data_IF_629322648326
#
_entry.id   IF_629322648326
#
_cell.length_a   1.000
_cell.length_b   1.000
_cell.length_c   1.000
_cell.angle_alpha   90.00
_cell.angle_beta   90.00
_cell.angle_gamma   90.00
#
_symmetry.space_group_name_H-M   'P 1'
#
loop_
_entity.id
_entity.type
_entity.pdbx_description
1 polymer ?
#
# COMPACT_ATOMS: atom_id res chain seq x y z
N UNK A 1 40.44 8.02 -5.50
CA UNK A 1 39.08 8.73 -5.84
C UNK A 1 38.69 8.16 -7.29
N UNK A 2 38.10 6.70 -7.66
CA UNK A 2 38.13 6.01 -8.30
C UNK A 2 36.98 5.44 -8.37
N UNK A 3 35.45 5.78 -7.83
CA UNK A 3 34.59 5.14 -7.22
C UNK A 3 33.23 5.48 -8.01
N UNK A 4 33.43 6.83 -8.65
CA UNK A 4 31.55 7.53 -9.20
C UNK A 4 31.73 7.04 -10.95
N UNK A 5 32.85 6.89 -11.60
CA UNK A 5 32.71 6.28 -12.81
C UNK A 5 31.95 4.97 -12.89
N UNK A 6 32.40 4.22 -12.16
CA UNK A 6 31.89 3.09 -12.30
C UNK A 6 30.46 2.63 -12.12
N UNK A 7 29.56 3.76 -10.93
CA UNK A 7 28.68 3.64 -10.82
C UNK A 7 27.86 4.42 -11.68
N UNK A 8 27.95 5.22 -12.50
CA UNK A 8 27.59 5.69 -14.29
C UNK A 8 27.37 4.68 -14.97
N UNK A 9 28.57 3.71 -15.29
CA UNK A 9 28.66 3.07 -15.72
C UNK A 9 27.37 1.74 -15.92
N UNK A 10 27.13 1.41 -14.95
CA UNK A 10 26.13 0.47 -14.47
C UNK A 10 24.77 0.72 -14.78
N UNK A 11 24.57 2.43 -14.09
CA UNK A 11 22.96 2.65 -14.84
C UNK A 11 22.69 2.99 -15.93
N UNK A 12 24.07 3.68 -16.84
CA UNK A 12 24.02 3.66 -18.72
C UNK A 12 23.69 2.47 -19.47
N UNK A 13 23.84 1.05 -18.41
CA UNK A 13 23.19 -0.21 -19.29
C UNK A 13 22.29 -0.64 -18.70
N UNK A 14 21.85 0.25 -18.01
CA UNK A 14 20.24 -0.51 -17.14
C UNK A 14 19.62 0.14 -17.90
N UNK A 15 19.42 1.38 -18.73
CA UNK A 15 18.61 1.97 -19.50
C UNK A 15 18.28 1.59 -20.74
N UNK A 16 19.56 0.98 -21.51
CA UNK A 16 19.59 0.27 -22.72
C UNK A 16 18.37 -0.96 -22.90
N UNK A 17 18.26 -1.93 -21.81
CA UNK A 17 17.50 -2.89 -21.72
C UNK A 17 15.78 -2.27 -21.81
N UNK A 18 15.13 -1.62 -22.34
CA UNK A 18 13.82 -1.28 -21.95
C UNK A 18 13.18 -1.28 -23.42
N UNK A 19 13.84 -2.27 -24.28
CA UNK A 19 12.99 -1.80 -25.82
C UNK A 19 12.52 -3.41 -26.10
N UNK A 20 11.40 -3.32 -26.37
CA UNK A 20 10.09 -4.22 -26.72
C UNK A 20 10.43 -5.48 -26.58
N UNK A 21 9.31 -5.74 -25.27
CA UNK A 21 8.46 -7.58 -25.33
C UNK A 21 7.18 -7.23 -25.56
N UNK A 22 6.91 -7.70 -26.62
CA UNK A 22 5.30 -7.68 -27.09
C UNK A 22 4.41 -8.41 -25.90
N UNK A 23 3.05 -8.36 -25.81
CA UNK A 23 2.61 -8.61 -24.72
C UNK A 23 1.98 -10.16 -25.02
N UNK A 24 2.08 -11.25 -24.17
CA UNK A 24 1.43 -12.12 -24.70
C UNK A 24 -0.11 -12.62 -24.59
N UNK A 25 -0.21 -12.88 -25.84
CA UNK A 25 -1.94 -13.26 -26.48
C UNK A 25 -2.28 -14.21 -25.57
N UNK A 26 -3.16 -13.90 -24.71
CA UNK A 26 -4.55 -15.06 -23.52
C UNK A 26 -5.40 -15.49 -24.54
N UNK A 27 -5.01 -16.91 -24.65
CA UNK A 27 -6.49 -18.08 -24.99
C UNK A 27 -7.41 -18.06 -23.66
N UNK A 28 -8.38 -17.38 -24.12
CA UNK A 28 -9.49 -17.64 -22.62
C UNK A 28 -9.94 -19.11 -22.85
N UNK A 29 -10.21 -19.82 -21.75
CA UNK A 29 -10.48 -20.97 -21.68
C UNK A 29 -11.95 -20.76 -20.98
N UNK A 30 -13.25 -21.16 -20.93
CA UNK A 30 -13.65 -21.11 -20.29
C UNK A 30 -13.87 -22.65 -19.24
N UNK A 31 -13.84 -21.89 -18.23
CA UNK A 31 -14.39 -23.20 -17.00
C UNK A 31 -15.71 -23.16 -16.31
N UNK A 32 -16.11 -24.19 -16.65
CA UNK A 32 -17.66 -24.16 -16.37
C UNK A 32 -18.01 -24.52 -14.53
N UNK A 33 -18.26 -23.74 -13.94
CA UNK A 33 -18.08 -23.30 -12.30
C UNK A 33 -19.91 -24.32 -12.29
N UNK A 34 -19.34 -25.41 -11.62
CA UNK A 34 -20.93 -26.19 -10.93
C UNK A 34 -21.24 -25.59 -9.96
N UNK A 35 -22.15 -25.49 -9.27
CA UNK A 35 -23.53 -25.35 -8.83
C UNK A 35 -23.39 -26.35 -7.81
N UNK A 36 -22.93 -25.85 -6.73
CA UNK A 36 -23.65 -26.22 -5.12
C UNK A 36 -23.95 -24.94 -4.14
N UNK A 37 -25.31 -25.20 -4.24
CA UNK A 37 -25.66 -24.84 -3.12
C UNK A 37 -25.61 -24.74 -1.72
N UNK A 38 -24.48 -24.44 -0.94
CA UNK A 38 -23.84 -25.00 0.26
C UNK A 38 -24.79 -23.59 0.85
N UNK A 39 -25.10 -23.93 1.54
CA UNK A 39 -25.52 -22.65 3.17
C UNK A 39 -24.24 -22.00 3.24
N UNK A 40 -24.37 -20.29 3.21
CA UNK A 40 -23.55 -19.64 3.18
C UNK A 40 -23.09 -19.23 4.68
N UNK A 41 -22.46 -19.81 5.43
CA UNK A 41 -22.29 -19.55 6.69
C UNK A 41 -21.66 -17.68 6.41
N UNK A 42 -22.45 -17.36 7.22
CA UNK A 42 -21.65 -15.91 7.66
C UNK A 42 -20.27 -15.68 8.26
N UNK A 43 -19.48 -15.84 7.71
CA UNK A 43 -17.97 -15.74 7.84
C UNK A 43 -17.61 -14.29 8.95
N UNK A 44 -17.10 -14.53 9.68
CA UNK A 44 -16.32 -13.05 10.56
C UNK A 44 -15.34 -12.52 9.70
N UNK A 45 -15.28 -10.69 9.83
CA UNK A 45 -14.21 -10.17 9.34
C UNK A 45 -13.43 -10.78 9.66
N UNK A 46 -12.73 -10.96 10.96
CA UNK A 46 -11.92 -11.39 11.39
C UNK A 46 -11.23 -13.01 10.61
N UNK A 47 -11.86 -13.50 10.31
CA UNK A 47 -11.68 -15.19 9.46
C UNK A 47 -11.72 -14.89 8.49
N UNK A 48 -12.12 -14.14 7.30
CA UNK A 48 -12.05 -12.88 6.05
C UNK A 48 -10.63 -12.24 5.95
N UNK A 49 -9.86 -11.67 7.38
CA UNK A 49 -8.59 -11.29 7.28
C UNK A 49 -7.51 -12.01 7.23
N UNK A 50 -7.64 -12.91 8.54
CA UNK A 50 -6.88 -14.03 8.46
C UNK A 50 -6.41 -14.94 7.36
N UNK A 51 -7.91 -15.58 6.72
CA UNK A 51 -7.33 -16.22 5.64
C UNK A 51 -6.80 -15.59 4.29
N UNK A 52 -6.76 -13.87 3.91
CA UNK A 52 -5.93 -13.36 3.27
C UNK A 52 -4.97 -13.12 3.56
N UNK A 53 -4.57 -13.01 4.66
CA UNK A 53 -3.01 -13.22 5.41
C UNK A 53 -2.33 -14.30 5.02
N UNK A 54 -3.05 -15.73 5.49
CA UNK A 54 -2.80 -16.70 4.91
C UNK A 54 -2.10 -16.77 3.24
N UNK A 55 -3.38 -16.86 2.75
CA UNK A 55 -3.20 -16.44 0.80
C UNK A 55 -2.13 -15.70 0.67
N UNK A 56 -1.70 -14.53 1.07
CA UNK A 56 -0.77 -13.49 0.90
C UNK A 56 0.63 -14.48 1.06
N UNK A 57 0.46 -14.59 2.70
CA UNK A 57 2.14 -15.32 2.60
C UNK A 57 2.02 -16.51 1.94
N UNK A 58 1.16 -17.43 1.38
CA UNK A 58 1.58 -18.98 0.50
C UNK A 58 1.54 -18.14 -0.23
N UNK A 59 1.28 -16.94 -1.22
CA UNK A 59 1.62 -15.88 -2.47
C UNK A 59 2.99 -15.76 -2.27
N UNK A 60 4.34 -15.77 -1.56
CA UNK A 60 5.08 -15.49 -1.41
C UNK A 60 6.32 -16.97 -1.83
N UNK A 61 5.83 -17.82 -1.31
CA UNK A 61 6.33 -18.96 -1.78
C UNK A 61 6.47 -19.92 -3.07
N UNK A 62 5.12 -18.96 -4.00
CA UNK A 62 4.88 -19.88 -4.84
C UNK A 62 5.57 -19.35 -6.47
N UNK A 63 5.38 -20.45 -7.46
CA UNK A 63 6.33 -20.21 -8.94
C UNK A 63 4.74 -19.61 -9.61
N UNK A 64 5.67 -18.62 -10.73
CA UNK A 64 4.49 -17.94 -11.23
C UNK A 64 3.39 -18.15 -12.06
N UNK A 65 3.04 -19.52 -12.18
CA UNK A 65 1.92 -20.32 -12.82
C UNK A 65 0.84 -19.85 -12.17
N UNK A 66 0.90 -20.49 -11.15
CA UNK A 66 -0.10 -20.35 -9.21
C UNK A 66 -0.56 -19.38 -9.22
N UNK A 67 0.18 -18.26 -9.58
CA UNK A 67 -0.31 -17.21 -8.89
C UNK A 67 -1.49 -16.25 -9.90
N UNK A 68 -1.81 -16.94 -10.63
CA UNK A 68 -3.33 -16.41 -11.38
C UNK A 68 -4.85 -16.75 -10.97
N UNK A 69 -4.53 -17.92 -10.31
CA UNK A 69 -5.66 -18.50 -9.87
C UNK A 69 -5.84 -17.92 -8.40
N UNK A 70 -4.70 -17.96 -7.52
CA UNK A 70 -4.57 -17.27 -6.41
C UNK A 70 -5.04 -15.56 -5.86
N UNK A 71 -4.71 -14.72 -7.11
CA UNK A 71 -4.76 -13.38 -7.41
C UNK A 71 -6.77 -13.31 -7.33
N UNK A 72 -7.35 -13.87 -8.41
CA UNK A 72 -9.00 -14.06 -8.28
C UNK A 72 -9.15 -13.98 -6.64
N UNK A 73 -9.08 -15.19 -5.93
CA UNK A 73 -9.19 -14.95 -4.93
C UNK A 73 -9.53 -14.27 -3.91
N UNK A 74 -7.52 -13.64 -3.52
CA UNK A 74 -6.89 -12.86 -2.75
C UNK A 74 -8.13 -11.25 -3.47
N UNK A 75 -8.61 -11.29 -4.23
CA UNK A 75 -9.29 -10.18 -5.12
C UNK A 75 -10.76 -9.67 -4.70
N UNK A 76 -11.26 -11.46 -4.13
CA UNK A 76 -12.35 -11.50 -3.88
C UNK A 76 -12.06 -11.10 -2.46
N UNK A 77 -11.47 -11.94 -1.40
CA UNK A 77 -11.58 -11.21 -0.20
C UNK A 77 -11.19 -10.37 0.20
N UNK A 78 -10.34 -9.30 -0.14
CA UNK A 78 -10.04 -7.84 -0.48
C UNK A 78 -11.19 -7.42 -0.43
N UNK A 79 -12.38 -7.26 -1.39
CA UNK A 79 -13.49 -6.92 -1.98
C UNK A 79 -14.76 -7.46 -0.80
N UNK A 80 -14.72 -8.45 -0.15
CA UNK A 80 -15.65 -8.78 0.83
C UNK A 80 -14.92 -7.88 2.15
N UNK A 81 -13.77 -7.89 2.61
CA UNK A 81 -12.95 -6.86 3.81
C UNK A 81 -13.42 -5.72 3.80
N UNK A 82 -13.19 -4.91 2.67
CA UNK A 82 -14.02 -3.54 1.81
C UNK A 82 -15.23 -3.26 2.51
N UNK A 83 -15.78 -4.33 1.73
CA UNK A 83 -17.80 -4.21 2.24
C UNK A 83 -18.13 -4.29 3.85
N UNK A 84 -17.09 -4.72 4.47
CA UNK A 84 -17.52 -5.04 5.93
C UNK A 84 -17.41 -3.59 6.73
N UNK A 85 -17.08 -2.39 6.02
CA UNK A 85 -16.80 -0.98 6.50
C UNK A 85 -16.15 -0.84 7.90
N UNK A 86 -14.99 -1.64 8.63
CA UNK A 86 -14.69 -1.68 10.07
C UNK A 86 -14.28 -0.43 10.50
N UNK A 87 -14.40 -0.10 11.50
CA UNK A 87 -14.02 1.04 12.43
C UNK A 87 -12.57 0.14 13.23
N UNK A 88 -11.29 1.35 13.03
CA UNK A 88 -10.23 0.68 13.47
C UNK A 88 -9.81 2.22 14.00
N UNK A 89 -8.48 1.63 14.55
CA UNK A 89 -7.82 2.89 15.39
C UNK A 89 -6.37 3.20 14.54
N UNK A 90 -6.64 4.41 14.24
CA UNK A 90 -5.35 5.17 13.53
C UNK A 90 -3.92 4.53 14.28
N UNK A 91 -3.90 4.65 15.42
CA UNK A 91 -2.99 4.71 16.48
C UNK A 91 -2.26 3.17 16.57
N UNK A 92 -2.93 2.49 16.10
CA UNK A 92 -2.51 0.83 16.65
C UNK A 92 -2.33 0.38 14.95
N UNK A 93 -3.34 0.42 14.23
CA UNK A 93 -3.35 -0.20 12.94
C UNK A 93 -3.05 0.65 11.24
N UNK A 94 -2.00 1.76 11.81
CA UNK A 94 -1.42 3.02 10.97
C UNK A 94 -0.14 3.26 11.39
N UNK A 95 0.11 3.54 12.15
CA UNK A 95 1.48 3.66 13.53
C UNK A 95 1.85 2.48 13.44
N UNK A 96 3.31 2.41 13.30
CA UNK A 96 4.26 1.05 14.04
C UNK A 96 5.09 0.97 13.26
N UNK A 97 5.69 -0.12 13.02
CA UNK A 97 6.64 -1.08 12.16
C UNK A 97 6.64 -0.78 10.72
N UNK A 98 7.83 -1.26 10.28
CA UNK A 98 7.79 -0.92 8.75
C UNK A 98 6.85 -2.31 7.92
N UNK A 99 5.71 -2.12 7.48
CA UNK A 99 4.72 -3.03 7.00
C UNK A 99 5.21 -3.55 5.40
N UNK A 100 5.12 -4.85 4.89
CA UNK A 100 5.76 -5.15 3.76
C UNK A 100 4.36 -5.09 2.37
N UNK A 101 5.02 -4.77 1.74
CA UNK A 101 4.02 -4.52 0.76
C UNK A 101 4.11 -6.12 -0.19
N UNK A 102 2.85 -6.83 -0.39
CA UNK A 102 2.51 -8.63 -0.59
C UNK A 102 2.17 -8.51 -1.92
N UNK A 103 1.14 -7.54 -2.04
CA UNK A 103 0.01 -7.60 -3.20
C UNK A 103 -0.53 -6.16 -3.92
N UNK A 104 -0.48 -6.27 -5.08
CA UNK A 104 -1.44 -5.01 -5.79
C UNK A 104 -2.62 -5.62 -6.63
N UNK A 105 -3.81 -4.60 -6.75
CA UNK A 105 -4.37 -4.85 -7.78
C UNK A 105 -4.11 -3.83 -8.53
N UNK A 106 -4.15 -4.22 -9.71
CA UNK A 106 -4.13 -3.49 -10.76
C UNK A 106 -2.25 -2.90 -11.75
N UNK A 107 -2.19 -2.23 -12.05
CA UNK A 107 -0.80 -1.63 -12.78
C UNK A 107 0.72 -1.95 -11.70
N UNK A 108 1.65 -3.00 -11.79
CA UNK A 108 2.85 -2.68 -10.93
C UNK A 108 3.34 -1.62 -10.97
N UNK A 109 3.31 -1.10 -9.42
CA UNK A 109 4.12 0.52 -9.80
C UNK A 109 5.67 0.67 -10.03
N UNK A 110 6.41 1.46 -10.41
CA UNK A 110 7.50 1.73 -11.36
C UNK A 110 8.37 1.25 -10.01
N UNK A 111 8.59 1.91 -9.19
CA UNK A 111 9.28 0.98 -7.94
C UNK A 111 9.61 -0.28 -7.70
N UNK A 112 8.27 -0.80 -8.02
CA UNK A 112 8.08 -2.35 -7.56
C UNK A 112 8.82 -3.06 -8.97
N UNK A 113 8.74 -2.77 -10.00
CA UNK A 113 9.22 -3.69 -11.26
C UNK A 113 11.06 -3.31 -11.23
N UNK A 114 10.81 -1.87 -10.62
CA UNK A 114 12.49 -1.83 -10.29
C UNK A 114 13.03 -2.83 -9.30
N UNK A 115 12.38 -2.93 -8.61
CA UNK A 115 12.92 -4.07 -7.44
C UNK A 115 12.82 -5.18 -8.25
N UNK A 116 12.06 -5.79 -8.51
CA UNK A 116 11.65 -7.34 -9.44
C UNK A 116 12.48 -7.98 -10.49
N UNK A 117 13.18 -6.46 -11.05
CA UNK A 117 14.27 -6.75 -12.10
C UNK A 117 15.72 -7.28 -11.64
N UNK A 118 15.86 -7.18 -10.39
CA UNK A 118 17.08 -7.93 -9.38
C UNK A 118 16.73 -9.44 -9.41
N UNK A 119 17.30 -10.25 -9.78
CA UNK A 119 17.34 -12.05 -10.17
C UNK A 119 17.12 -12.11 -9.04
N UNK A 120 16.55 -12.82 -7.83
CA UNK A 120 16.27 -13.55 -6.60
C UNK A 120 16.90 -12.97 -5.46
N UNK A 121 16.74 -11.58 -5.80
CA UNK A 121 16.65 -11.13 -4.25
C UNK A 121 15.29 -10.97 -3.34
N UNK A 122 15.33 -11.25 -2.33
CA UNK A 122 13.95 -10.66 -1.41
C UNK A 122 13.80 -9.42 -1.07
N UNK A 123 13.98 -8.62 -2.07
CA UNK A 123 14.12 -7.17 -1.60
C UNK A 123 13.10 -6.95 -0.81
N UNK A 124 13.14 -6.35 0.42
CA UNK A 124 12.07 -5.50 1.32
C UNK A 124 11.72 -4.51 0.98
N UNK A 125 10.29 -4.12 0.38
CA UNK A 125 9.35 -3.09 0.25
C UNK A 125 8.33 -2.70 1.00
N UNK A 126 8.19 -1.89 1.68
CA UNK A 126 7.18 -1.14 2.82
C UNK A 126 7.04 0.56 2.36
N UNK A 127 6.16 0.71 3.52
CA UNK A 127 5.55 1.52 4.05
C UNK A 127 5.68 1.74 5.38
N UNK A 128 6.12 2.42 6.24
CA UNK A 128 5.50 3.27 7.86
C UNK A 128 5.24 4.28 8.00
N UNK A 129 4.29 4.33 8.88
CA UNK A 129 3.62 5.32 9.17
C UNK A 129 3.74 6.30 10.42
N UNK A 130 3.85 6.76 10.92
CA UNK A 130 4.10 7.71 12.25
C UNK A 130 2.79 8.65 12.58
N UNK A 131 2.08 8.62 12.93
CA UNK A 131 1.08 9.49 13.36
C UNK A 131 1.57 10.18 14.73
N UNK A 132 1.08 11.74 15.05
CA UNK A 132 1.06 12.43 16.06
C UNK A 132 0.21 12.69 16.64
N UNK A 133 -0.32 13.22 17.79
CA UNK A 133 -1.43 13.20 18.69
C UNK A 133 -2.39 14.35 18.01
N UNK A 134 -2.02 15.26 17.39
CA UNK A 134 -3.08 16.04 16.48
C UNK A 134 -3.33 15.93 14.62
N UNK A 135 -4.10 14.24 14.90
CA UNK A 135 -3.78 13.49 13.62
C UNK A 135 -3.28 13.96 12.40
N UNK A 136 -2.36 14.67 12.46
CA UNK A 136 -1.16 14.56 11.61
C UNK A 136 -0.10 13.42 11.88
N UNK A 137 1.04 13.04 10.64
CA UNK A 137 1.94 12.42 10.29
C UNK A 137 2.94 12.69 9.88
N UNK A 138 4.00 11.57 9.52
CA UNK A 138 5.07 11.36 8.70
C UNK A 138 4.77 9.91 8.24
N UNK A 139 5.31 9.69 6.90
CA UNK A 139 5.06 8.56 6.11
C UNK A 139 6.42 8.30 5.55
N UNK A 140 7.33 7.03 5.93
CA UNK A 140 8.05 6.26 4.95
C UNK A 140 7.74 5.10 3.88
N UNK A 141 8.11 5.55 2.74
CA UNK A 141 8.13 4.85 1.68
C UNK A 141 9.33 4.11 1.42
N UNK A 142 9.89 2.60 1.51
CA UNK A 142 10.70 2.18 1.32
C UNK A 142 10.79 0.57 0.38
N UNK A 143 11.92 0.85 -0.39
CA UNK A 143 12.48 -0.12 -1.43
C UNK A 143 13.71 -0.63 -1.41
N UNK A 144 13.61 -1.73 -1.24
CA UNK A 144 15.16 -2.00 -1.95
C UNK A 144 15.89 -2.62 -2.95
N UNK A 145 16.64 -1.95 -3.41
CA UNK A 145 17.33 -2.30 -4.68
C UNK A 145 17.99 -3.22 -4.53
N UNK A 146 19.00 -3.49 -3.58
CA UNK A 146 20.17 -4.74 -3.19
C UNK A 146 20.45 -4.67 -2.01
N UNK A 147 19.18 -5.41 -1.43
CA UNK A 147 19.56 -5.58 0.14
C UNK A 147 19.27 -3.89 0.92
N UNK A 148 19.92 -4.58 2.35
CA UNK A 148 20.15 -3.12 3.28
C UNK A 148 20.95 -2.24 2.82
N UNK A 149 21.56 -2.31 1.54
CA UNK A 149 22.70 -1.53 1.69
C UNK A 149 22.75 -0.59 0.71
N UNK A 150 21.37 -1.10 -0.17
CA UNK A 150 21.24 0.20 -0.93
C UNK A 150 19.94 -0.55 -1.77
N UNK A 151 18.79 0.74 -1.16
CA UNK A 151 17.88 0.88 -1.25
C UNK A 151 17.23 2.50 -1.60
N UNK A 152 16.09 2.77 -1.73
CA UNK A 152 15.18 4.09 -2.15
C UNK A 152 14.23 4.03 -1.06
N UNK A 153 14.32 5.54 -0.30
CA UNK A 153 13.30 5.83 0.44
C UNK A 153 12.64 7.14 -0.27
N UNK A 154 11.39 7.41 0.24
CA UNK A 154 10.80 8.65 -0.07
C UNK A 154 10.10 8.93 1.40
N UNK A 155 9.83 10.12 1.87
CA UNK A 155 9.39 10.70 3.22
C UNK A 155 8.32 12.04 2.86
N UNK A 156 7.20 12.08 3.69
CA UNK A 156 6.37 12.90 3.89
C UNK A 156 5.80 13.15 4.70
N UNK A 157 4.94 13.52 4.43
CA UNK A 157 3.43 14.31 5.59
C UNK A 157 2.45 13.74 5.43
N UNK A 158 1.40 13.35 6.29
CA UNK A 158 0.41 12.54 6.58
C UNK A 158 -0.98 13.66 7.62
N UNK A 159 -1.74 14.27 6.84
CA UNK A 159 -2.63 15.25 7.32
C UNK A 159 -4.40 14.04 7.58
N UNK A 160 -4.66 14.01 8.37
CA UNK A 160 -6.44 13.72 8.62
C UNK A 160 -7.21 14.33 7.50
N UNK A 161 -7.79 13.58 6.47
CA UNK A 161 -8.79 14.27 5.97
C UNK A 161 -10.24 13.97 5.54
N UNK A 162 -10.72 13.00 6.50
CA UNK A 162 -11.79 12.75 7.07
C UNK A 162 -11.79 11.39 6.26
N UNK A 163 -13.39 10.81 6.39
CA UNK A 163 -14.67 10.08 5.97
C UNK A 163 -14.39 10.29 4.30
N UNK A 164 -14.60 9.23 3.60
CA UNK A 164 -14.55 9.22 2.18
C UNK A 164 -15.76 9.92 1.76
N UNK A 165 -16.51 11.45 1.27
CA UNK A 165 -17.34 11.91 0.93
C UNK A 165 -17.71 10.87 -0.51
N UNK A 166 -18.45 9.82 -0.31
CA UNK A 166 -19.39 9.81 -1.13
C UNK A 166 -20.33 10.19 -1.85
N UNK A 167 -19.52 10.95 -2.86
CA UNK A 167 -20.66 12.17 -3.40
C UNK A 167 -21.81 11.38 -3.60
N UNK A 168 -22.68 11.37 -2.79
CA UNK A 168 -24.10 11.22 -3.63
C UNK A 168 -24.50 12.46 -3.91
N UNK A 169 -24.72 12.47 -5.12
CA UNK A 169 -25.61 13.02 -5.91
C UNK A 169 -27.09 13.26 -5.24
N UNK A 170 -27.44 13.58 -4.00
CA UNK A 170 -28.53 13.91 -3.34
C UNK A 170 -28.48 15.39 -3.63
N UNK A 171 -29.18 15.40 -5.11
CA UNK A 171 -29.83 16.95 -5.14
C UNK A 171 -30.29 17.57 -3.72
N UNK A 172 -29.82 18.34 -3.31
CA UNK A 172 -30.02 19.03 -2.09
C UNK A 172 -31.60 19.47 -1.67
N UNK A 173 -31.99 18.56 -0.59
CA UNK A 173 -33.31 19.21 -0.22
C UNK A 173 -32.50 20.06 0.83
N UNK A 174 -32.24 21.68 1.13
CA UNK A 174 -31.88 22.24 1.45
C UNK A 174 -32.44 22.63 3.23
N UNK A 175 -31.75 22.06 4.00
CA UNK A 175 -32.01 21.66 5.87
C UNK A 175 -31.13 23.11 6.21
N UNK A 176 -31.34 24.43 6.58
CA UNK A 176 -31.00 25.26 7.11
C UNK A 176 -30.09 25.46 8.44
N UNK A 177 -30.16 24.35 9.41
CA UNK A 177 -30.01 24.33 10.11
C UNK A 177 -28.95 23.40 10.87
N UNK A 178 -28.48 22.43 9.97
CA UNK A 178 -27.77 21.30 11.13
C UNK A 178 -26.47 21.14 10.76
N UNK A 179 -25.83 22.38 10.83
CA UNK A 179 -24.44 22.85 10.46
C UNK A 179 -23.80 23.18 12.10
N UNK A 180 -24.26 23.83 12.82
CA UNK A 180 -24.04 24.69 13.96
C UNK A 180 -23.23 23.66 14.64
N UNK A 181 -23.84 21.98 15.23
CA UNK A 181 -23.59 21.37 16.21
C UNK A 181 -22.42 20.61 16.03
N UNK A 182 -21.31 20.39 15.29
CA UNK A 182 -20.44 19.68 14.97
C UNK A 182 -18.75 20.45 15.20
N UNK A 183 -18.75 21.50 15.71
CA UNK A 183 -18.13 22.22 16.09
C UNK A 183 -17.56 22.08 17.36
N UNK A 184 -18.05 21.56 18.07
CA UNK A 184 -17.95 21.80 19.51
C UNK A 184 -17.72 20.20 20.31
N UNK A 185 -17.30 19.19 20.00
CA UNK A 185 -17.09 17.89 20.13
C UNK A 185 -15.95 17.77 20.57
N UNK A 186 -15.01 18.37 21.17
CA UNK A 186 -13.85 18.41 22.08
C UNK A 186 -13.70 17.11 23.01
N UNK A 187 -13.35 16.29 22.96
CA UNK A 187 -12.85 15.09 23.90
C UNK A 187 -11.99 13.96 23.16
N UNK A 188 -10.92 13.95 23.55
CA UNK A 188 -9.72 12.98 22.95
C UNK A 188 -10.23 11.82 23.25
N UNK A 189 -11.48 10.86 23.49
CA UNK A 189 -11.48 9.66 23.98
C UNK A 189 -11.03 8.85 22.37
N UNK A 190 -9.98 8.38 22.42
CA UNK A 190 -9.62 6.98 21.06
C UNK A 190 -10.10 7.09 19.96
N UNK A 191 -10.33 7.96 18.95
CA UNK A 191 -11.75 7.98 17.58
C UNK A 191 -10.88 6.70 17.10
N UNK A 192 -11.47 5.75 17.48
CA UNK A 192 -12.25 4.98 16.18
C UNK A 192 -12.52 5.80 14.76
N UNK A 193 -12.07 5.37 13.92
CA UNK A 193 -11.95 6.10 12.31
C UNK A 193 -12.81 4.46 11.69
N UNK A 194 -13.77 5.04 10.97
CA UNK A 194 -14.82 4.15 9.92
C UNK A 194 -13.99 3.89 8.56
N UNK A 195 -13.77 2.60 8.37
CA UNK A 195 -13.58 2.74 6.63
C UNK A 195 -14.32 2.87 5.51
N UNK A 196 -14.62 3.12 4.07
CA UNK A 196 -13.28 3.72 3.73
C UNK A 196 -12.77 5.49 4.28
N UNK A 197 -11.86 5.68 4.57
CA UNK A 197 -11.13 6.81 5.10
C UNK A 197 -9.92 7.47 4.27
N UNK A 198 -9.88 8.81 4.38
CA UNK A 198 -9.23 9.51 3.46
C UNK A 198 -8.05 10.43 4.30
N UNK A 199 -6.45 10.05 3.75
CA UNK A 199 -5.31 11.29 4.45
C UNK A 199 -4.64 12.04 3.25
N UNK A 200 -4.69 12.89 3.38
CA UNK A 200 -3.68 14.18 2.63
C UNK A 200 -2.57 13.22 3.00
N UNK A 201 -1.54 13.47 1.84
CA UNK A 201 -0.07 12.66 1.70
C UNK A 201 0.37 13.98 1.14
N UNK A 202 1.55 14.38 1.63
CA UNK A 202 2.90 15.26 0.83
C UNK A 202 4.02 14.70 1.14
N UNK A 203 4.08 13.93 -0.14
CA UNK A 203 6.12 13.95 -0.32
C UNK A 203 6.89 15.13 -0.28
N UNK A 204 7.97 15.05 0.79
CA UNK A 204 8.76 16.15 1.32
C UNK A 204 10.09 15.95 0.69
N UNK A 205 10.16 14.73 -0.20
CA UNK A 205 11.81 14.39 -0.47
C UNK A 205 11.47 12.97 -0.65
N UNK A 206 12.70 12.54 -1.58
CA UNK A 206 13.17 11.09 -1.82
C UNK A 206 14.83 10.90 -1.52
N UNK A 207 14.94 9.57 -1.72
CA UNK A 207 16.39 9.25 -1.36
C UNK A 207 17.25 8.38 -1.59
N UNK A 208 18.12 7.99 -2.05
CA UNK A 208 19.12 6.69 -3.15
C UNK A 208 20.05 6.54 -1.29
N UNK A 209 19.88 5.28 -0.63
CA UNK A 209 21.06 5.69 0.04
C UNK A 209 21.41 4.54 -0.25
N UNK A 210 23.18 4.30 0.10
CA UNK A 210 24.15 3.22 -0.33
C UNK A 210 24.99 3.09 0.55
N UNK A 211 25.42 1.88 1.28
CA UNK A 211 26.21 1.52 2.47
C UNK A 211 25.50 1.84 3.70
N UNK A 212 24.15 2.68 4.00
CA UNK A 212 23.53 2.87 4.67
C UNK A 212 24.65 4.49 5.28
N UNK A 213 24.97 5.18 4.23
CA UNK A 213 26.27 6.33 4.82
C UNK A 213 26.02 7.35 3.49
N UNK A 214 25.88 6.87 2.80
CA UNK A 214 26.18 8.11 1.46
C UNK A 214 24.45 8.19 1.00
N UNK A 215 24.08 9.46 1.00
CA UNK A 215 22.62 9.72 1.19
C UNK A 215 22.50 10.70 -0.03
N UNK A 216 21.45 10.27 -0.89
CA UNK A 216 21.49 11.15 -2.38
C UNK A 216 20.09 11.44 -2.65
N UNK A 217 20.06 12.92 -2.20
CA UNK A 217 18.88 13.33 -2.08
C UNK A 217 18.11 13.77 -3.16
N UNK A 218 17.18 13.21 -4.02
CA UNK A 218 16.54 13.53 -5.37
C UNK A 218 15.15 14.57 -5.00
N UNK A 219 14.95 15.80 -5.34
CA UNK A 219 14.71 16.30 -5.59
C UNK A 219 12.74 15.90 -5.97
N UNK A 220 11.81 15.36 -5.54
CA UNK A 220 10.45 14.56 -5.30
C UNK A 220 9.72 15.51 -4.10
N UNK A 221 8.94 16.07 -4.77
CA UNK A 221 7.88 16.59 -3.78
C UNK A 221 6.45 16.46 -4.66
N UNK A 222 5.72 16.42 -3.57
CA UNK A 222 4.18 15.34 -4.36
C UNK A 222 3.05 15.83 -3.50
N UNK A 223 2.02 15.77 -3.71
CA UNK A 223 1.13 15.73 -2.84
C UNK A 223 -0.63 14.90 -3.34
N UNK A 224 -0.92 13.95 -2.84
CA UNK A 224 -1.93 12.94 -2.70
C UNK A 224 -2.79 12.93 -1.68
N UNK A 225 -3.85 11.89 -2.19
CA UNK A 225 -4.66 11.49 -1.20
C UNK A 225 -4.45 10.14 -0.65
N UNK A 226 -3.89 9.15 0.52
CA UNK A 226 -4.29 8.09 0.52
C UNK A 226 -5.41 7.47 1.11
N UNK A 227 -5.94 6.66 0.72
CA UNK A 227 -7.39 6.04 0.96
C UNK A 227 -7.15 4.62 1.44
N UNK A 228 -7.66 4.88 3.17
CA UNK A 228 -7.43 3.16 3.64
C UNK A 228 -8.64 3.04 3.36
N UNK A 229 -8.70 1.59 2.59
CA UNK A 229 -10.11 0.94 2.71
C UNK A 229 -9.98 -0.28 3.78
N UNK A 230 -9.51 -1.01 4.09
CA UNK A 230 -9.74 -1.80 5.22
C UNK A 230 -8.20 -1.68 5.86
N UNK A 231 -8.37 -1.35 7.40
CA UNK A 231 -7.21 -1.91 8.34
C UNK A 231 -7.81 -2.62 10.24
N UNK A 232 -6.32 -2.97 9.73
CA UNK A 232 -6.71 -3.80 11.52
C UNK A 232 -5.40 -3.84 11.88
N UNK A 233 -5.06 -4.37 13.16
CA UNK A 233 -3.40 -4.66 13.33
C UNK A 233 -2.04 -5.01 12.38
N UNK A 234 -2.41 -6.46 11.79
CA UNK A 234 -1.99 -7.40 10.72
C UNK A 234 -2.12 -6.94 9.65
N UNK A 235 -3.04 -6.54 9.18
CA UNK A 235 -3.59 -6.17 7.68
C UNK A 235 -3.91 -4.64 7.56
N UNK A 236 -3.62 -4.14 6.39
CA UNK A 236 -3.71 -3.21 5.53
C UNK A 236 -4.37 -2.74 4.32
N UNK A 237 -5.13 -1.83 3.57
CA UNK A 237 -5.46 -2.12 2.15
C UNK A 237 -5.79 -0.57 1.75
N UNK A 238 -4.84 -0.33 1.24
CA UNK A 238 -4.95 1.08 0.98
C UNK A 238 -4.68 1.85 -0.73
N UNK A 239 -5.45 2.66 -1.04
CA UNK A 239 -5.55 2.96 -2.57
C UNK A 239 -4.27 4.00 -2.50
N UNK A 240 -3.20 4.07 -3.05
CA UNK A 240 -2.33 4.79 -3.56
C UNK A 240 -2.94 6.42 -4.80
N UNK A 241 -2.69 7.05 -4.08
CA UNK A 241 -2.90 8.69 -4.90
C UNK A 241 -2.83 8.17 -6.41
N UNK A 242 -3.92 7.98 -7.39
CA UNK A 242 -3.48 8.32 -8.92
C UNK A 242 -3.30 9.61 -9.44
N UNK A 243 -1.62 9.66 -9.61
CA UNK A 243 -1.30 10.38 -10.19
C UNK A 243 0.06 10.32 -11.41
N UNK A 244 0.38 11.34 -12.18
CA UNK A 244 1.54 10.79 -12.86
C UNK A 244 2.36 10.43 -12.52
N UNK A 245 3.05 10.24 -10.85
CA UNK A 245 4.18 9.22 -10.55
C UNK A 245 3.66 8.69 -9.43
N UNK A 246 2.38 7.97 -9.43
CA UNK A 246 1.40 7.35 -8.00
C UNK A 246 0.57 6.46 -9.29
N UNK A 247 0.48 5.49 -9.41
CA UNK A 247 -1.10 4.70 -9.85
C UNK A 247 -1.69 4.17 -8.47
N UNK A 248 -2.95 3.72 -9.04
CA UNK A 248 -3.74 3.62 -7.91
C UNK A 248 -3.32 2.11 -7.46
N UNK A 249 -2.86 2.13 -6.84
CA UNK A 249 -2.66 0.37 -6.20
C UNK A 249 -2.95 0.12 -5.06
N UNK A 250 -3.54 -0.80 -4.87
CA UNK A 250 -4.00 -1.70 -3.76
C UNK A 250 -2.80 -2.24 -2.71
N UNK A 251 -2.22 -1.30 -2.17
CA UNK A 251 -1.19 -2.22 -1.12
C UNK A 251 -1.71 -2.95 -0.23
N UNK A 252 -1.45 -4.12 -0.22
CA UNK A 252 -1.81 -4.73 1.02
C UNK A 252 -0.32 -4.88 2.11
N UNK A 253 -0.46 -4.45 2.98
CA UNK A 253 0.81 -4.53 4.11
C UNK A 253 0.46 -5.15 5.38
N UNK A 254 1.53 -6.30 5.38
CA UNK A 254 1.74 -7.83 6.62
C UNK A 254 2.56 -7.02 7.35
N UNK A 255 2.17 -7.14 8.98
CA UNK A 255 3.28 -7.32 9.68
C UNK A 255 4.40 -8.16 10.25
N UNK A 256 4.97 -8.80 9.01
CA UNK A 256 6.58 -9.38 9.45
C UNK A 256 7.01 -8.87 10.65
N UNK A 257 7.03 -8.92 11.49
CA UNK A 257 8.37 -7.89 12.46
C UNK A 257 9.55 -8.52 11.73
N UNK A 258 9.77 -7.88 10.60
CA UNK A 258 11.06 -7.55 10.59
C UNK A 258 11.92 -7.00 11.94
N UNK A 259 12.57 -7.68 12.83
CA UNK A 259 13.26 -7.11 13.91
C UNK A 259 14.56 -6.71 13.29
N UNK A 260 14.94 -6.10 12.25
CA UNK A 260 15.82 -5.09 11.93
C UNK A 260 15.11 -3.24 11.74
N UNK A 261 14.29 -3.40 12.48
CA UNK A 261 14.17 -1.88 12.38
C UNK A 261 14.87 -0.98 13.40
N UNK A 262 15.51 -1.20 14.09
CA UNK A 262 16.21 -0.09 15.21
C UNK A 262 17.23 0.48 14.43
N UNK A 263 17.06 0.51 13.32
CA UNK A 263 18.14 1.39 12.16
C UNK A 263 17.47 2.04 11.21
N UNK A 264 16.27 2.70 11.08
CA UNK A 264 15.56 3.20 10.13
C UNK A 264 14.97 4.50 11.02
#
# INVERSE_FOLDING_TARGET
>A
MMSFCVLLLLFSQAVVILSFVPPPQTTHRRISSGLYAASASVRSTQELSNELLTLLQSKQLLNAKTYSTLSDEINNLVGALIKTKVSFDPARCIDGGLFRTVHFIGETPLWERISSSSNGTNNVKGQKFTLNEEASGTFVNYAEIFGPSFYLKAVGDCFDKGPVSTDARTDSIMSPFGSFLSAFSNNSTKKYVKAPYDFTARVTGASIVVFQKFEINIPIEGKGTVRVLYADENLRVFVSPSGKFCFPCLCMLSENTIDRQKQM
#
